data_IF_839486470277
#
_entry.id   IF_839486470277
#
_cell.length_a   1.000
_cell.length_b   1.000
_cell.length_c   1.000
_cell.angle_alpha   90.00
_cell.angle_beta   90.00
_cell.angle_gamma   90.00
#
_symmetry.space_group_name_H-M   'P 1'
#
loop_
_entity.id
_entity.type
_entity.pdbx_description
1 polymer ?
#
# COMPACT_ATOMS: atom_id res chain seq x y z
N UNK A 1 -3.56 -13.17 -6.74
CA UNK A 1 -2.43 -12.60 -6.25
C UNK A 1 -1.07 -13.16 -6.22
N UNK A 2 0.03 -12.41 -6.01
CA UNK A 2 1.40 -12.43 -6.48
C UNK A 2 1.44 -13.26 -5.11
N UNK A 3 3.34 -14.09 -5.55
CA UNK A 3 3.56 -14.98 -4.55
C UNK A 3 5.12 -14.66 -3.79
N UNK A 4 5.08 -14.87 -3.05
CA UNK A 4 6.83 -15.03 -2.32
C UNK A 4 7.67 -15.34 -3.40
N UNK A 5 8.69 -15.04 -3.62
CA UNK A 5 9.97 -14.65 -4.59
C UNK A 5 9.50 -14.72 -5.92
N UNK A 6 8.39 -14.09 -6.35
CA UNK A 6 8.50 -13.04 -7.53
C UNK A 6 8.90 -11.38 -7.58
N UNK A 7 9.05 -11.82 -9.04
CA UNK A 7 9.70 -10.13 -9.32
C UNK A 7 8.51 -9.17 -8.63
N UNK A 8 8.51 -7.92 -8.08
CA UNK A 8 7.29 -7.23 -7.93
C UNK A 8 7.43 -6.45 -9.09
N UNK A 9 6.35 -6.24 -9.90
CA UNK A 9 5.75 -5.47 -10.53
C UNK A 9 6.23 -3.88 -10.81
N UNK A 10 6.77 -3.73 -11.62
CA UNK A 10 7.33 -2.11 -11.69
C UNK A 10 5.99 -1.23 -12.20
N UNK A 11 6.15 -0.08 -11.48
CA UNK A 11 5.27 0.63 -11.38
C UNK A 11 5.79 2.67 -11.45
N UNK A 12 5.06 3.09 -12.30
CA UNK A 12 5.28 4.70 -11.95
C UNK A 12 4.46 5.39 -11.88
N UNK A 13 3.52 6.19 -10.62
CA UNK A 13 2.46 6.55 -10.33
C UNK A 13 2.70 8.20 -9.61
N UNK A 14 1.62 8.89 -10.02
CA UNK A 14 1.56 10.26 -9.11
C UNK A 14 1.15 10.34 -7.65
N UNK A 15 2.22 10.95 -7.08
CA UNK A 15 2.18 11.01 -5.37
C UNK A 15 1.05 11.84 -4.85
N UNK A 16 1.20 12.64 -4.00
CA UNK A 16 -0.04 13.39 -3.50
C UNK A 16 0.01 14.74 -3.87
N UNK A 17 1.29 14.46 -4.29
CA UNK A 17 1.69 15.89 -5.04
C UNK A 17 2.08 16.43 -6.59
N UNK A 18 1.35 15.36 -6.43
CA UNK A 18 1.76 15.44 -8.51
C UNK A 18 2.98 14.36 -8.96
N UNK A 19 3.87 14.12 -7.98
CA UNK A 19 5.12 14.00 -8.65
C UNK A 19 5.32 12.59 -8.62
N UNK A 20 5.95 11.89 -9.99
CA UNK A 20 6.39 11.07 -10.39
C UNK A 20 7.14 9.98 -9.54
N UNK A 21 6.61 8.61 -9.05
CA UNK A 21 7.25 8.32 -8.24
C UNK A 21 7.04 6.41 -8.88
N UNK A 22 8.35 5.83 -8.73
CA UNK A 22 8.39 4.76 -9.72
C UNK A 22 8.86 3.65 -8.46
N UNK A 23 8.20 2.43 -8.05
CA UNK A 23 8.76 1.15 -7.42
C UNK A 23 10.37 1.57 -7.56
N UNK A 24 11.63 1.24 -8.16
CA UNK A 24 12.54 0.97 -8.62
C UNK A 24 13.39 2.50 -7.98
N UNK A 25 12.68 3.55 -7.95
CA UNK A 25 13.18 4.39 -6.78
C UNK A 25 13.66 4.57 -5.84
N UNK A 26 13.20 3.21 -4.95
CA UNK A 26 13.81 2.48 -3.91
C UNK A 26 14.38 1.80 -3.62
N UNK A 27 14.95 1.33 -4.49
CA UNK A 27 16.24 -0.06 -4.60
C UNK A 27 17.31 0.12 -3.34
N UNK A 28 17.75 -1.48 -2.52
CA UNK A 28 18.15 -0.75 -1.65
C UNK A 28 17.36 -0.32 -0.29
N UNK A 29 15.95 -0.34 0.01
CA UNK A 29 15.31 -0.25 0.67
C UNK A 29 14.25 -1.84 0.55
N UNK A 30 13.42 -1.91 1.51
CA UNK A 30 13.07 -2.77 1.88
C UNK A 30 11.40 -1.88 1.43
N UNK A 31 10.12 -2.14 0.67
CA UNK A 31 8.84 -1.66 0.21
C UNK A 31 7.87 -2.38 1.22
N UNK A 32 7.19 -1.64 1.59
CA UNK A 32 5.70 -2.10 1.80
C UNK A 32 4.95 -1.20 1.26
N UNK A 33 4.63 -2.03 0.78
CA UNK A 33 3.40 -1.69 -0.78
C UNK A 33 2.08 -2.20 -0.09
N UNK A 34 0.78 -1.46 0.39
CA UNK A 34 -0.51 -1.67 0.66
C UNK A 34 -1.17 -1.39 -0.12
N UNK A 35 -2.27 -1.74 -0.68
CA UNK A 35 -3.75 -1.36 -1.18
C UNK A 35 -4.65 -1.58 -0.69
N UNK A 36 -5.39 -0.31 -0.92
CA UNK A 36 -6.49 0.04 -0.31
C UNK A 36 -7.87 0.57 -0.92
N UNK A 37 -9.14 0.02 -0.70
CA UNK A 37 -9.95 0.70 -1.63
C UNK A 37 -10.17 1.58 -1.54
N UNK A 38 -10.12 2.74 -0.38
CA UNK A 38 -10.87 4.21 -0.63
C UNK A 38 -10.33 5.10 0.05
N UNK A 39 -9.75 6.37 0.17
CA UNK A 39 -9.39 7.76 0.97
C UNK A 39 -10.51 7.49 2.22
N UNK A 40 -9.99 8.09 3.22
CA UNK A 40 -11.06 8.78 4.13
C UNK A 40 -12.55 7.65 4.44
N UNK A 41 -12.69 6.58 4.47
CA UNK A 41 -13.19 5.57 4.80
C UNK A 41 -12.62 5.14 6.26
N UNK A 42 -13.39 4.36 7.20
CA UNK A 42 -13.47 4.08 8.12
C UNK A 42 -11.77 3.31 8.57
N UNK A 43 -12.26 2.04 7.95
CA UNK A 43 -11.00 1.21 7.93
C UNK A 43 -9.85 1.86 7.20
N UNK A 44 -9.78 2.17 6.17
CA UNK A 44 -8.23 2.90 5.44
C UNK A 44 -7.96 3.83 6.23
N UNK A 45 -9.04 4.78 7.20
CA UNK A 45 -7.95 5.54 7.93
C UNK A 45 -7.42 5.38 9.10
N UNK A 46 -8.08 4.27 9.58
CA UNK A 46 -7.23 3.23 10.77
C UNK A 46 -5.97 2.81 10.32
N UNK A 47 -5.91 2.27 9.25
CA UNK A 47 -4.84 1.36 8.60
C UNK A 47 -3.48 2.56 8.05
N UNK A 48 -3.80 3.67 7.82
CA UNK A 48 -3.20 4.52 7.38
C UNK A 48 -2.31 5.39 8.31
N UNK A 49 -3.52 5.54 9.63
CA UNK A 49 -2.93 6.11 10.99
C UNK A 49 -2.06 5.45 11.88
N UNK A 50 -2.53 4.31 11.59
CA UNK A 50 -1.36 3.02 12.42
C UNK A 50 -0.49 2.66 11.52
N UNK A 51 -0.04 2.72 10.43
CA UNK A 51 1.30 3.06 9.78
C UNK A 51 1.96 4.16 10.18
N UNK A 52 1.29 5.21 10.17
CA UNK A 52 1.65 6.71 10.31
C UNK A 52 2.20 6.80 11.87
N UNK A 53 1.93 6.54 13.11
CA UNK A 53 2.25 6.59 14.16
C UNK A 53 3.41 5.32 14.44
N UNK A 54 3.39 4.36 13.27
CA UNK A 54 4.74 3.30 13.50
C UNK A 54 5.66 3.88 12.57
N UNK A 55 5.59 5.04 11.98
CA UNK A 55 6.59 5.75 10.26
C UNK A 55 7.86 5.04 11.06
N UNK A 56 8.74 6.22 12.55
CA UNK A 56 9.78 6.29 12.55
C UNK A 56 10.21 4.57 12.65
N UNK A 57 9.67 3.77 12.80
CA UNK A 57 9.97 2.33 13.56
C UNK A 57 9.81 2.14 12.24
N UNK A 58 9.40 1.98 10.83
CA UNK A 58 9.65 1.30 9.36
C UNK A 58 10.94 2.15 8.76
N UNK A 59 11.35 3.38 9.48
CA UNK A 59 12.66 4.02 9.09
C UNK A 59 13.57 3.39 9.62
N UNK A 60 13.29 2.53 10.90
CA UNK A 60 14.54 2.11 11.71
C UNK A 60 15.31 0.94 10.58
N UNK A 61 14.34 0.45 10.06
CA UNK A 61 14.57 -1.10 9.62
C UNK A 61 14.95 -0.59 7.83
N UNK A 62 15.05 0.66 7.79
CA UNK A 62 15.22 0.54 6.07
C UNK A 62 13.98 0.19 4.86
N UNK A 63 12.83 0.80 5.75
CA UNK A 63 11.80 0.33 5.10
C UNK A 63 10.95 1.66 4.80
N UNK A 64 10.64 1.78 3.48
CA UNK A 64 9.78 2.84 3.18
C UNK A 64 8.04 1.98 3.08
N UNK A 65 6.97 2.88 3.32
CA UNK A 65 5.57 2.48 3.32
C UNK A 65 4.60 3.47 2.34
N UNK A 66 4.22 2.96 1.23
CA UNK A 66 3.68 3.57 -0.05
C UNK A 66 2.05 2.54 -0.02
N UNK A 67 1.23 3.64 -0.08
CA UNK A 67 -0.29 2.98 -0.03
C UNK A 67 -0.48 3.32 -1.36
N UNK A 68 -1.05 2.69 -2.15
CA UNK A 68 -2.05 2.84 -3.27
C UNK A 68 -3.33 2.37 -2.97
N UNK A 69 -4.24 3.58 -3.96
CA UNK A 69 -5.72 2.90 -4.19
C UNK A 69 -5.66 3.94 -5.73
N UNK A 70 -7.23 4.02 -6.04
CA UNK A 70 -7.70 4.55 -7.38
C UNK A 70 -8.09 6.00 -7.30
N UNK A 71 -8.09 6.67 -5.63
CA UNK A 71 -8.18 7.83 -5.69
C UNK A 71 -7.55 8.88 -5.92
N UNK A 72 -7.93 10.11 -6.47
CA UNK A 72 -6.91 11.04 -7.22
C UNK A 72 -6.03 11.55 -6.38
N UNK A 73 -4.95 12.21 -7.30
CA UNK A 73 -4.20 12.88 -6.28
C UNK A 73 -4.77 13.76 -5.33
N UNK A 74 -5.62 14.51 -5.99
CA UNK A 74 -6.42 15.25 -4.69
C UNK A 74 -6.88 15.03 -3.68
N UNK A 75 -7.49 13.78 -3.89
CA UNK A 75 -8.30 13.29 -3.01
C UNK A 75 -6.70 12.31 -1.69
N UNK A 76 -6.10 12.39 -2.11
CA UNK A 76 -4.76 11.86 -1.39
C UNK A 76 -3.93 13.06 -0.29
N UNK A 77 -3.85 14.32 -1.48
CA UNK A 77 -3.74 15.24 -0.27
C UNK A 77 -4.39 15.62 0.84
N UNK A 78 -5.67 15.96 0.25
CA UNK A 78 -6.27 15.98 1.11
C UNK A 78 -6.45 14.83 2.69
N UNK A 79 -6.49 13.84 2.28
CA UNK A 79 -6.36 12.86 3.18
C UNK A 79 -5.41 12.83 3.80
N UNK A 80 -3.93 12.56 3.48
CA UNK A 80 -2.87 12.69 4.06
C UNK A 80 -2.55 13.94 4.84
N UNK A 81 -2.88 15.39 4.54
CA UNK A 81 -2.77 16.38 5.50
C UNK A 81 -4.36 16.26 6.63
N UNK A 82 -4.81 15.82 6.11
CA UNK A 82 -6.27 15.35 7.60
C UNK A 82 -5.72 14.63 8.37
N UNK A 83 -4.43 13.85 7.96
CA UNK A 83 -4.57 12.75 9.24
C UNK A 83 -2.76 12.59 9.49
N UNK A 84 -2.46 13.66 8.92
CA UNK A 84 -0.47 14.01 9.06
C UNK A 84 0.11 12.75 8.94
N UNK A 85 -0.29 12.20 7.57
CA UNK A 85 0.34 11.28 6.91
C UNK A 85 1.92 11.01 6.18
N UNK A 86 2.99 10.80 7.08
CA UNK A 86 4.62 10.87 6.60
C UNK A 86 4.97 10.22 5.26
N UNK A 87 3.87 9.44 4.68
CA UNK A 87 4.26 8.67 3.97
C UNK A 87 4.12 8.69 2.50
N UNK A 88 4.42 7.87 1.43
CA UNK A 88 3.60 7.93 0.32
C UNK A 88 2.47 7.89 -0.48
N UNK A 89 1.76 8.32 -0.92
CA UNK A 89 0.60 7.51 -1.51
C UNK A 89 0.75 7.75 -2.94
N UNK A 90 -0.14 7.10 -3.59
CA UNK A 90 -0.03 6.94 -4.91
C UNK A 90 -1.31 6.77 -5.66
N UNK A 91 -1.98 7.70 -6.90
CA UNK A 91 -2.89 7.59 -7.56
C UNK A 91 -2.63 6.81 -8.40
N UNK A 92 -3.83 5.46 -8.47
CA UNK A 92 -3.91 4.62 -9.59
C UNK A 92 -5.17 4.39 -10.24
N UNK A 93 -5.76 5.49 -10.43
CA UNK A 93 -7.18 5.70 -11.49
C UNK A 93 -7.54 4.31 -12.40
N UNK A 94 -6.22 4.05 -13.11
CA UNK A 94 -6.80 3.08 -14.62
C UNK A 94 -6.44 1.68 -14.01
N UNK A 95 -5.59 1.58 -12.59
CA UNK A 95 -5.74 0.53 -11.77
C UNK A 95 -4.04 -0.08 -12.22
N UNK A 96 -3.54 0.44 -12.63
CA UNK A 96 -2.33 -0.16 -13.49
C UNK A 96 -1.73 -1.18 -12.69
N UNK A 97 -0.88 -0.57 -11.45
CA UNK A 97 -0.28 -1.63 -10.22
C UNK A 97 -1.55 -2.11 -9.72
N UNK A 98 -2.77 -1.89 -9.24
CA UNK A 98 -3.68 -3.03 -8.76
C UNK A 98 -3.95 -3.87 -9.37
N UNK A 99 -4.07 -4.08 -10.91
CA UNK A 99 -4.18 -4.80 -11.35
C UNK A 99 -3.29 -6.33 -11.77
N UNK A 100 -1.90 -5.39 -11.43
CA UNK A 100 -0.71 -6.16 -11.91
C UNK A 100 -0.07 -6.74 -10.44
N UNK A 101 -0.70 -6.15 -9.59
CA UNK A 101 -0.31 -6.91 -8.00
C UNK A 101 -1.44 -7.68 -8.20
N UNK A 102 -2.25 -8.06 -8.55
CA UNK A 102 -3.21 -8.87 -9.08
C UNK A 102 -4.25 -8.76 -7.64
N UNK A 103 -4.95 -7.83 -7.23
CA UNK A 103 -5.57 -7.24 -6.22
C UNK A 103 -6.70 -6.32 -6.35
N UNK A 104 -7.13 -6.66 -7.49
CA UNK A 104 -8.73 -6.70 -8.32
C UNK A 104 -9.03 -6.85 -8.45
N UNK A 105 -10.29 -7.47 -7.67
CA UNK A 105 -11.27 -9.19 -7.54
C UNK A 105 -12.48 -8.66 -7.15
N UNK A 106 -13.16 -9.55 -7.38
CA UNK A 106 -14.76 -9.76 -6.78
C UNK A 106 -14.92 -9.73 -5.24
N UNK A 107 -15.67 -8.54 -5.18
CA UNK A 107 -16.09 -8.80 -3.41
C UNK A 107 -17.47 -8.59 -3.39
N UNK A 108 -17.97 -9.48 -2.54
CA UNK A 108 -19.78 -9.51 -2.46
C UNK A 108 -19.72 -8.75 -0.93
N UNK A 109 -20.82 -7.67 -1.39
CA UNK A 109 -21.39 -7.39 0.12
C UNK A 109 -22.97 -7.14 -0.14
N UNK A 110 -23.28 -7.48 0.71
CA UNK A 110 -25.63 -7.94 0.89
C UNK A 110 -25.69 -8.94 -0.13
N UNK A 111 -24.94 -9.92 -1.07
CA UNK A 111 -25.22 -10.59 -1.77
C UNK A 111 -24.86 -9.96 -3.26
N UNK A 112 -24.36 -8.73 -3.49
CA UNK A 112 -24.12 -8.03 -4.57
C UNK A 112 -22.79 -8.42 -4.80
N UNK A 113 -22.04 -8.44 -6.22
CA UNK A 113 -21.17 -9.26 -6.49
C UNK A 113 -20.72 -7.90 -7.51
N UNK A 114 -19.51 -7.85 -7.11
CA UNK A 114 -19.14 -5.95 -7.75
C UNK A 114 -17.07 -6.23 -7.34
N UNK A 115 -16.49 -5.39 -8.50
CA UNK A 115 -15.34 -5.62 -8.77
C UNK A 115 -14.51 -4.12 -7.46
N UNK A 116 -13.62 -4.84 -7.10
CA UNK A 116 -12.82 -4.07 -6.00
C UNK A 116 -11.49 -4.27 -5.83
N UNK A 117 -11.11 -3.21 -5.01
CA UNK A 117 -9.73 -3.18 -4.76
C UNK A 117 -9.75 -4.17 -2.95
N UNK A 118 -9.26 -5.55 -3.24
CA UNK A 118 -9.03 -6.24 -1.95
C UNK A 118 -7.77 -5.25 -0.99
N UNK A 119 -8.08 -5.85 0.33
CA UNK A 119 -7.13 -4.69 1.32
C UNK A 119 -5.82 -6.05 1.19
N UNK A 120 -5.40 -5.56 0.90
CA UNK A 120 -3.54 -6.54 0.59
C UNK A 120 -2.15 -5.49 0.87
N UNK A 121 -1.23 -6.65 1.37
CA UNK A 121 0.11 -5.31 1.13
C UNK A 121 1.23 -6.71 1.18
N UNK A 122 2.32 -6.14 0.03
CA UNK A 122 3.52 -7.03 -0.01
C UNK A 122 4.50 -6.24 0.65
N UNK A 123 5.61 -6.98 0.94
CA UNK A 123 6.68 -6.57 1.62
C UNK A 123 7.67 -6.70 0.34
N UNK A 124 8.37 -6.02 -0.01
CA UNK A 124 9.75 -6.15 -1.07
C UNK A 124 10.65 -5.97 -1.12
N UNK A 125 11.81 -6.83 -1.22
CA UNK A 125 12.99 -6.85 -0.76
C UNK A 125 14.47 -5.75 -1.25
N UNK A 126 15.05 -5.48 -1.13
CA UNK A 126 16.23 -4.83 -1.46
C UNK A 126 16.25 -4.78 -3.08
N UNK A 127 16.13 -5.78 -3.58
CA UNK A 127 16.60 -6.50 -4.82
C UNK A 127 15.10 -6.48 -5.54
N UNK A 128 13.92 -5.68 -4.92
CA UNK A 128 12.63 -6.05 -5.67
C UNK A 128 12.06 -7.02 -6.00
N UNK A 129 12.59 -8.04 -5.23
CA UNK A 129 11.38 -9.11 -5.19
C UNK A 129 10.89 -9.69 -3.46
N UNK A 130 9.27 -9.82 -3.82
CA UNK A 130 8.52 -9.92 -2.87
C UNK A 130 8.55 -10.70 -1.94
N UNK A 131 8.92 -10.61 -0.87
CA UNK A 131 9.51 -11.48 0.66
C UNK A 131 8.16 -11.83 1.39
N UNK A 132 7.45 -11.37 1.50
CA UNK A 132 6.37 -11.25 2.68
C UNK A 132 4.63 -10.84 1.72
N UNK A 133 3.48 -11.40 1.71
CA UNK A 133 2.73 -11.20 1.60
C UNK A 133 1.48 -11.33 1.92
N UNK A 134 0.69 -10.16 2.36
CA UNK A 134 -0.81 -10.45 3.75
C UNK A 134 -2.25 -9.93 2.58
N UNK A 135 -2.46 -10.94 1.88
CA UNK A 135 -3.77 -11.33 1.20
C UNK A 135 -4.64 -10.51 1.52
N UNK A 136 -5.15 -10.65 2.81
CA UNK A 136 -6.19 -9.62 3.60
C UNK A 136 -5.77 -9.32 4.46
N UNK A 137 -5.59 -8.19 4.74
CA UNK A 137 -4.85 -7.29 5.78
C UNK A 137 -5.84 -7.06 5.92
N UNK A 138 -5.71 -7.01 7.44
CA UNK A 138 -6.97 -6.31 8.73
C UNK A 138 -6.23 -4.59 9.35
N UNK A 139 -6.84 -3.75 8.77
CA UNK A 139 -7.06 -2.50 8.49
C UNK A 139 -6.16 -1.86 10.59
N UNK A 140 -6.70 -2.58 11.61
CA UNK A 140 -6.37 -2.58 13.01
C UNK A 140 -4.86 -2.85 12.90
N UNK A 141 -4.68 -4.34 12.48
CA UNK A 141 -3.29 -5.15 12.91
C UNK A 141 -2.11 -4.76 11.88
N UNK A 142 -2.51 -4.53 10.63
CA UNK A 142 -1.72 -5.15 9.60
C UNK A 142 -0.65 -4.24 9.89
N UNK A 143 -0.54 -2.98 10.24
CA UNK A 143 1.03 -2.75 10.25
C UNK A 143 1.81 -3.19 11.88
N UNK A 144 1.61 -3.63 12.65
CA UNK A 144 1.85 -3.95 13.77
C UNK A 144 2.53 -5.44 13.18
N UNK A 145 1.46 -6.14 12.38
CA UNK A 145 2.40 -7.66 11.88
C UNK A 145 3.46 -7.11 11.06
N UNK A 146 3.50 -6.65 10.18
CA UNK A 146 4.60 -6.37 8.88
C UNK A 146 5.84 -5.68 10.09
N UNK A 147 5.79 -4.49 11.31
CA UNK A 147 6.75 -4.85 11.94
C UNK A 147 7.30 -5.76 12.77
N UNK A 148 6.64 -6.68 13.37
CA UNK A 148 7.01 -7.91 13.99
C UNK A 148 7.56 -8.69 13.01
N UNK A 149 7.41 -9.09 11.53
CA UNK A 149 8.15 -9.70 10.16
C UNK A 149 9.67 -9.13 9.97
N UNK A 150 9.31 -7.88 10.38
CA UNK A 150 10.76 -6.86 9.45
C UNK A 150 11.95 -7.05 11.05
N UNK A 151 11.17 -7.26 12.07
CA UNK A 151 12.15 -7.68 14.03
C UNK A 151 12.79 -8.90 13.52
N UNK A 152 12.31 -9.84 12.31
CA UNK A 152 12.28 -11.27 12.85
C UNK A 152 13.47 -11.39 11.91
#
# INVERSE_FOLDING_TARGET
MLEIGMKAPEFTLMDKRGNMVSLSDFRGKKVVVYFYPKDSTPGCTRQACAFAKNYGRFEDKNAVVIGISKDSVASHLKFAEKYELPFVLLSDPERRAIEAYGVWQEKKNYGKVSMGVVRSTYVIDESGVIEKVFPKAKPDTNAAEILEYLQA
#
